data_IF_732249148861
#
_entry.id   IF_732249148861
#
_cell.length_a   1.000
_cell.length_b   1.000
_cell.length_c   1.000
_cell.angle_alpha   90.00
_cell.angle_beta   90.00
_cell.angle_gamma   90.00
#
_symmetry.space_group_name_H-M   'P 1'
#
loop_
_entity.id
_entity.type
_entity.pdbx_description
1 polymer ?
#
# COMPACT_ATOMS: atom_id res chain seq x y z
N UNK A 1 -17.50 0.92 -31.94
CA UNK A 1 -17.33 0.02 -31.06
C UNK A 1 -16.90 1.37 -30.06
N UNK A 2 -17.76 1.40 -28.68
CA UNK A 2 -17.24 2.62 -28.12
C UNK A 2 -16.38 2.11 -26.92
N UNK A 3 -15.29 1.98 -26.77
CA UNK A 3 -14.43 2.00 -26.03
C UNK A 3 -14.48 2.27 -24.01
N UNK A 4 -15.34 0.92 -23.59
CA UNK A 4 -15.80 1.71 -21.83
C UNK A 4 -14.33 2.24 -21.18
N UNK A 5 -13.38 1.61 -21.71
CA UNK A 5 -11.89 2.15 -21.03
C UNK A 5 -11.04 2.77 -21.38
N UNK A 6 -10.06 3.74 -20.72
CA UNK A 6 -8.81 4.44 -21.55
C UNK A 6 -8.00 3.63 -22.03
N UNK A 7 -7.64 3.79 -23.18
CA UNK A 7 -6.14 3.52 -23.58
C UNK A 7 -5.37 3.67 -22.25
N UNK A 8 -5.23 4.07 -21.44
CA UNK A 8 -4.31 3.85 -20.53
C UNK A 8 -4.75 3.03 -19.37
N UNK A 9 -6.01 2.75 -19.12
CA UNK A 9 -6.59 1.94 -18.73
C UNK A 9 -6.40 0.37 -18.76
N UNK A 10 -6.46 -0.01 -20.20
CA UNK A 10 -6.04 -0.94 -20.54
C UNK A 10 -4.53 -1.30 -20.66
N UNK A 11 -3.77 -0.19 -20.79
CA UNK A 11 -2.14 -0.06 -20.53
C UNK A 11 -1.78 -0.74 -19.32
N UNK A 12 -2.44 -0.32 -18.49
CA UNK A 12 -2.44 -0.72 -16.73
C UNK A 12 -2.73 -1.97 -16.51
N UNK A 13 -3.74 -1.80 -16.86
CA UNK A 13 -4.36 -3.81 -16.79
C UNK A 13 -3.43 -4.89 -17.13
N UNK A 14 -2.84 -4.66 -18.67
CA UNK A 14 -2.10 -5.87 -19.56
C UNK A 14 -1.00 -5.96 -19.08
N UNK A 15 -0.43 -5.01 -18.70
CA UNK A 15 1.15 -4.47 -18.21
C UNK A 15 1.17 -3.75 -16.87
N UNK A 16 0.80 -4.18 -15.89
CA UNK A 16 0.73 -3.57 -13.98
C UNK A 16 1.94 -3.44 -13.53
N UNK A 17 2.42 -2.40 -13.36
CA UNK A 17 3.35 -2.19 -12.96
C UNK A 17 3.21 -2.20 -11.41
N UNK A 18 4.56 -2.98 -10.69
CA UNK A 18 4.47 -3.11 -9.40
C UNK A 18 4.05 -4.00 -8.63
N UNK A 19 3.19 -5.01 -9.92
CA UNK A 19 2.58 -5.91 -8.81
C UNK A 19 3.55 -7.36 -8.31
N UNK A 20 2.71 -7.52 -7.16
CA UNK A 20 3.71 -8.71 -6.56
C UNK A 20 3.64 -8.21 -4.77
N UNK A 21 4.57 -8.83 -3.96
CA UNK A 21 4.80 -8.60 -2.58
C UNK A 21 5.73 -7.82 -1.98
N UNK A 22 5.85 -7.77 -1.17
CA UNK A 22 7.08 -7.39 -0.54
C UNK A 22 7.21 -7.84 1.38
N UNK A 23 8.35 -9.17 1.32
CA UNK A 23 8.30 -10.09 2.33
C UNK A 23 7.96 -9.27 3.75
N UNK A 24 8.82 -8.88 3.88
CA UNK A 24 9.16 -7.38 4.72
C UNK A 24 9.10 -6.26 5.12
N UNK A 25 7.89 -5.90 4.52
CA UNK A 25 7.21 -4.99 4.25
C UNK A 25 7.14 -3.99 5.48
N UNK A 26 7.56 -2.90 5.59
CA UNK A 26 7.72 -1.76 6.47
C UNK A 26 5.93 -1.38 7.19
N UNK A 27 5.18 -1.55 6.11
CA UNK A 27 3.57 -1.48 6.16
C UNK A 27 2.67 -1.94 5.10
N UNK A 28 1.38 -2.45 5.55
CA UNK A 28 0.65 -3.50 4.68
C UNK A 28 -0.30 -2.92 4.53
N UNK A 29 -0.68 -2.50 3.39
CA UNK A 29 -2.80 -1.99 3.46
C UNK A 29 -3.63 -3.18 3.16
N UNK A 30 -4.64 -3.16 4.25
CA UNK A 30 -5.35 -4.61 3.54
C UNK A 30 -7.27 -3.87 3.42
N UNK A 31 -7.58 -4.04 2.28
CA UNK A 31 -9.23 -3.79 2.31
C UNK A 31 -9.56 -4.16 1.10
N UNK A 32 -10.73 -4.37 1.45
CA UNK A 32 -11.88 -5.45 0.34
C UNK A 32 -12.95 -4.28 0.09
N UNK A 33 -14.20 -4.49 -1.19
CA UNK A 33 -15.19 -4.14 -1.52
C UNK A 33 -16.30 -5.03 -1.41
N UNK A 34 -16.96 -5.38 -0.64
CA UNK A 34 -18.30 -6.41 -0.26
C UNK A 34 -18.89 -6.07 -1.43
N UNK A 35 -19.43 -5.01 -1.98
CA UNK A 35 -20.43 -4.64 -2.89
C UNK A 35 -19.79 -5.42 -4.80
N UNK A 36 -18.82 -5.41 -4.98
CA UNK A 36 -18.10 -5.56 -6.38
C UNK A 36 -17.10 -7.04 -5.72
N UNK A 37 -16.75 -7.27 -4.62
CA UNK A 37 -15.73 -8.66 -4.27
C UNK A 37 -14.70 -8.32 -4.54
N UNK A 38 -13.55 -6.78 -5.06
CA UNK A 38 -12.47 -6.38 -5.41
C UNK A 38 -11.61 -6.42 -3.78
N UNK A 39 -10.68 -7.12 -3.90
CA UNK A 39 -9.80 -7.09 -2.78
C UNK A 39 -8.31 -6.62 -2.93
N UNK A 40 -7.72 -6.07 -2.48
CA UNK A 40 -6.67 -5.50 -2.39
C UNK A 40 -5.65 -5.66 -1.24
N UNK A 41 -4.02 -5.65 -1.73
CA UNK A 41 -3.25 -5.93 -0.34
C UNK A 41 -2.01 -5.08 -1.50
N UNK A 42 -1.77 -3.45 -0.74
CA UNK A 42 -0.94 -2.83 -0.50
C UNK A 42 0.62 -2.79 0.31
N UNK A 43 1.93 -3.00 -0.26
CA UNK A 43 2.88 -3.53 0.20
C UNK A 43 3.62 -1.96 0.73
N UNK A 44 4.53 -1.56 1.54
CA UNK A 44 5.35 -0.70 1.23
C UNK A 44 6.52 -0.63 1.75
N UNK A 45 7.80 0.09 1.86
CA UNK A 45 9.15 0.59 2.11
C UNK A 45 9.42 1.63 2.03
N UNK A 46 9.80 1.58 3.37
CA UNK A 46 10.05 3.17 3.61
C UNK A 46 11.52 3.83 3.82
N UNK A 47 12.44 4.80 3.62
CA UNK A 47 13.44 5.24 4.00
C UNK A 47 13.79 6.27 4.26
N UNK A 48 14.56 6.78 4.86
CA UNK A 48 15.08 8.15 5.07
C UNK A 48 15.66 8.84 3.29
N UNK A 49 15.03 10.01 2.81
CA UNK A 49 16.24 10.53 1.84
C UNK A 49 17.13 11.50 2.57
N UNK A 50 17.95 12.30 1.44
CA UNK A 50 19.19 12.86 2.09
C UNK A 50 18.87 14.21 2.55
N UNK A 51 17.21 14.35 2.28
CA UNK A 51 17.07 15.39 3.43
C UNK A 51 16.14 14.84 5.15
N UNK A 52 16.65 13.17 5.18
CA UNK A 52 16.33 13.32 6.54
C UNK A 52 14.45 12.88 6.60
N UNK A 53 13.69 12.80 5.24
CA UNK A 53 12.57 12.89 5.60
C UNK A 53 12.04 11.24 4.89
N UNK A 54 10.98 10.64 5.58
CA UNK A 54 10.52 9.34 5.70
C UNK A 54 9.94 9.53 3.81
N UNK A 55 9.88 8.57 2.74
CA UNK A 55 9.53 8.41 1.62
C UNK A 55 9.63 7.19 1.16
N UNK A 56 8.38 6.61 0.69
CA UNK A 56 7.80 5.30 0.27
C UNK A 56 9.24 4.98 -0.80
N UNK A 57 10.29 4.16 -0.51
CA UNK A 57 11.33 3.95 -1.22
C UNK A 57 10.56 2.79 -2.18
N UNK A 58 9.96 1.90 -1.85
CA UNK A 58 9.39 0.52 -2.79
C UNK A 58 8.16 0.72 -2.35
N UNK A 59 6.75 0.26 -3.42
CA UNK A 59 5.58 -0.35 -3.42
C UNK A 59 4.84 -1.04 -4.41
N UNK A 60 4.55 -1.89 -3.69
CA UNK A 60 4.30 -3.52 -4.66
C UNK A 60 2.03 -3.70 -4.41
N UNK A 61 2.00 -4.56 -4.78
CA UNK A 61 0.76 -4.75 -4.81
C UNK A 61 0.37 -5.88 -5.12
N UNK A 62 -0.66 -6.80 -4.65
CA UNK A 62 -1.66 -8.00 -4.77
C UNK A 62 -3.12 -7.53 -5.15
N UNK A 63 -3.83 -7.97 -6.21
CA UNK A 63 -5.23 -7.63 -6.24
C UNK A 63 -6.01 -8.66 -6.80
N UNK A 64 -6.98 -8.84 -6.83
CA UNK A 64 -7.83 -9.98 -7.32
C UNK A 64 -9.66 -8.92 -7.12
N UNK A 65 -9.56 -8.64 -8.67
CA UNK A 65 -10.69 -7.78 -8.52
C UNK A 65 -10.90 -7.66 -10.50
N UNK A 66 -11.09 -6.64 -10.73
CA UNK A 66 -11.86 -6.70 -11.92
C UNK A 66 -10.47 -6.04 -12.84
N UNK A 67 -10.52 -5.35 -14.41
CA UNK A 67 -9.60 -4.73 -15.11
C UNK A 67 -9.33 -3.02 -14.42
N UNK A 68 -10.27 -2.15 -13.86
CA UNK A 68 -10.07 -1.58 -13.23
C UNK A 68 -9.41 -1.15 -12.15
N UNK A 69 -9.75 -2.42 -11.29
CA UNK A 69 -9.03 -2.87 -9.81
C UNK A 69 -7.65 -2.74 -10.13
N UNK A 70 -7.35 -3.45 -11.10
CA UNK A 70 -5.91 -3.95 -11.10
C UNK A 70 -5.11 -2.47 -12.22
N UNK A 71 -5.94 -1.63 -12.93
CA UNK A 71 -5.49 -0.51 -13.70
C UNK A 71 -5.11 0.47 -12.20
N UNK A 72 -5.88 0.78 -11.24
CA UNK A 72 -6.23 1.69 -10.73
C UNK A 72 -5.01 1.34 -9.23
N UNK A 73 -4.71 0.14 -8.90
CA UNK A 73 -3.58 -0.68 -8.21
C UNK A 73 -2.44 -0.17 -8.69
N UNK A 74 -2.28 -0.83 -10.01
CA UNK A 74 -0.89 -0.38 -10.79
C UNK A 74 -0.63 1.16 -10.72
N UNK A 75 -1.83 2.27 -11.07
CA UNK A 75 -1.46 3.50 -11.04
C UNK A 75 -1.24 3.95 -9.42
N UNK A 76 -1.80 3.58 -8.62
CA UNK A 76 -1.83 4.36 -7.13
C UNK A 76 -0.21 3.98 -6.78
N UNK A 77 0.35 2.98 -7.49
CA UNK A 77 1.55 2.74 -7.16
C UNK A 77 2.86 3.34 -7.59
N UNK A 78 2.58 3.67 -8.99
CA UNK A 78 3.33 4.82 -9.55
C UNK A 78 3.22 6.51 -9.33
N UNK A 79 2.10 6.86 -8.52
CA UNK A 79 2.15 8.17 -7.95
C UNK A 79 2.34 8.20 -6.97
N UNK A 80 2.27 6.61 -6.18
CA UNK A 80 2.99 7.28 -4.49
C UNK A 80 4.11 6.69 -4.70
N UNK A 81 4.92 5.91 -5.48
CA UNK A 81 6.12 5.80 -5.31
C UNK A 81 7.57 6.85 -5.43
N UNK A 82 8.25 6.86 -4.48
CA UNK A 82 9.31 7.92 -4.37
C UNK A 82 8.92 9.18 -3.17
N UNK A 83 7.53 9.37 -3.48
CA UNK A 83 6.66 10.55 -2.58
C UNK A 83 7.05 10.50 -0.92
N UNK A 84 7.09 11.74 -0.37
CA UNK A 84 6.88 11.48 1.36
C UNK A 84 5.65 10.77 1.74
N UNK A 85 5.70 10.42 2.65
CA UNK A 85 4.57 9.41 3.73
C UNK A 85 3.56 10.85 3.26
N UNK A 86 4.03 11.92 4.22
CA UNK A 86 2.52 13.21 3.83
C UNK A 86 1.98 13.30 2.30
N UNK A 87 2.72 13.66 1.73
CA UNK A 87 2.45 14.03 -0.01
C UNK A 87 1.26 12.76 -0.47
N UNK A 88 2.37 10.77 -0.35
CA UNK A 88 1.64 9.92 -0.47
C UNK A 88 0.06 9.68 0.09
N UNK A 89 -0.34 10.42 1.58
CA UNK A 89 -1.71 10.21 2.42
C UNK A 89 -2.70 11.43 1.05
N UNK A 90 -2.30 12.20 0.68
CA UNK A 90 -2.95 13.47 0.12
C UNK A 90 -3.57 12.89 -1.46
N UNK A 91 -2.94 11.80 -2.16
CA UNK A 91 -3.42 11.18 -3.43
C UNK A 91 -4.98 10.55 -3.24
N UNK A 92 -5.93 10.99 -3.76
CA UNK A 92 -6.97 10.97 -3.90
C UNK A 92 -7.61 9.87 -5.08
N UNK A 93 -8.88 9.82 -4.88
CA UNK A 93 -9.16 8.41 -6.09
C UNK A 93 -9.44 9.13 -7.17
N UNK A 94 -9.35 10.67 -7.17
CA UNK A 94 -9.85 11.51 -8.54
C UNK A 94 -8.20 11.61 -9.30
N UNK A 95 -6.95 11.98 -8.75
CA UNK A 95 -5.53 11.46 -8.97
C UNK A 95 -5.51 10.70 -9.93
N UNK A 96 -5.62 9.24 -8.89
CA UNK A 96 -5.63 8.14 -9.85
C UNK A 96 -6.73 7.93 -11.14
N UNK A 97 -8.40 8.37 -10.96
CA UNK A 97 -8.82 8.00 -12.10
C UNK A 97 -8.41 9.67 -13.34
N UNK A 98 -7.55 10.71 -13.00
CA UNK A 98 -7.64 10.95 -13.89
C UNK A 98 -5.88 10.71 -14.13
N UNK A 99 -4.93 10.33 -13.83
CA UNK A 99 -4.01 9.80 -13.84
C UNK A 99 -4.13 8.84 -15.43
N UNK A 100 -5.56 8.13 -15.11
CA UNK A 100 -5.81 6.83 -16.24
C UNK A 100 -6.37 7.31 -17.10
N UNK A 101 -6.59 8.94 -17.05
CA UNK A 101 -7.36 9.47 -18.47
C UNK A 101 -8.81 9.28 -17.96
N UNK A 102 -9.81 9.24 -16.93
CA UNK A 102 -10.59 8.83 -16.40
C UNK A 102 -11.51 7.38 -16.99
N UNK A 103 -12.16 7.63 -15.59
CA UNK A 103 -12.49 5.51 -15.56
C UNK A 103 -14.28 6.26 -15.95
N UNK A 104 -15.07 5.14 -16.15
CA UNK A 104 -16.49 5.24 -16.26
C UNK A 104 -16.78 5.73 -14.52
N UNK A 105 -18.44 6.26 -14.67
CA UNK A 105 -18.10 6.48 -13.46
C UNK A 105 -18.55 5.33 -12.50
N UNK A 106 -19.04 4.29 -12.93
CA UNK A 106 -20.01 3.07 -12.09
C UNK A 106 -18.60 2.20 -11.65
N UNK A 107 -17.39 2.92 -12.36
CA UNK A 107 -16.05 1.92 -12.03
C UNK A 107 -14.97 2.74 -11.06
N UNK A 108 -15.93 4.00 -10.83
CA UNK A 108 -14.94 4.89 -9.54
C UNK A 108 -14.79 4.13 -8.39
N UNK A 109 -15.72 3.52 -7.60
CA UNK A 109 -15.28 2.82 -6.75
C UNK A 109 -13.85 1.89 -6.96
N UNK A 110 -13.15 1.51 -8.03
CA UNK A 110 -12.24 1.01 -7.88
C UNK A 110 -10.94 1.78 -7.31
N UNK A 111 -11.26 3.52 -8.21
CA UNK A 111 -10.33 4.04 -7.54
C UNK A 111 -9.91 3.93 -5.60
N UNK A 112 -11.46 4.16 -5.38
CA UNK A 112 -11.40 4.37 -3.80
C UNK A 112 -10.73 3.32 -3.38
N UNK A 113 -10.89 2.22 -3.18
CA UNK A 113 -9.98 0.61 -2.73
C UNK A 113 -8.23 1.07 -3.21
N UNK A 114 -7.73 1.54 -3.90
CA UNK A 114 -6.62 1.97 -3.97
C UNK A 114 -6.21 2.87 -3.41
N UNK A 115 -6.65 3.50 -3.35
CA UNK A 115 -6.58 5.24 -2.56
C UNK A 115 -6.83 4.73 -0.82
N UNK A 116 -7.75 3.48 -0.65
CA UNK A 116 -8.07 3.50 1.23
C UNK A 116 -6.63 2.20 1.02
N UNK A 117 -6.25 1.63 0.52
CA UNK A 117 -5.15 0.48 0.67
C UNK A 117 -3.37 1.37 1.10
N UNK A 118 -3.72 2.46 0.18
CA UNK A 118 -2.66 3.72 0.61
C UNK A 118 -2.47 4.02 1.69
N UNK A 119 -3.61 4.89 2.07
CA UNK A 119 -3.51 5.28 3.41
C UNK A 119 -3.62 4.19 4.19
N UNK A 120 -4.07 2.97 4.33
CA UNK A 120 -4.34 1.81 5.17
C UNK A 120 -2.72 1.21 5.19
N UNK A 121 -2.00 1.30 4.46
CA UNK A 121 -0.35 0.86 4.23
C UNK A 121 0.73 1.65 5.54
N UNK A 122 -0.07 3.31 5.18
CA UNK A 122 0.50 4.59 5.75
C UNK A 122 0.43 4.18 7.32
N UNK A 123 -0.82 4.09 7.39
CA UNK A 123 -1.00 4.25 9.14
C UNK A 123 -0.76 2.88 9.74
N UNK A 124 -0.65 1.26 8.92
CA UNK A 124 -0.01 0.14 9.70
C UNK A 124 1.60 0.65 9.95
N UNK A 125 2.18 1.44 8.86
CA UNK A 125 4.03 1.45 9.17
C UNK A 125 4.01 2.16 10.13
N UNK A 126 3.61 3.65 10.21
CA UNK A 126 3.36 4.49 11.46
C UNK A 126 2.73 4.00 13.20
N UNK A 127 1.67 3.03 13.07
CA UNK A 127 1.43 1.98 14.29
C UNK A 127 2.52 1.30 14.70
N UNK A 128 3.19 0.56 13.73
CA UNK A 128 4.30 -0.28 13.85
C UNK A 128 5.48 0.63 14.58
N UNK A 129 5.80 1.85 13.79
CA UNK A 129 7.14 3.21 14.10
C UNK A 129 6.28 3.00 15.86
N UNK A 130 5.43 3.83 16.40
CA UNK A 130 4.96 4.18 17.49
C UNK A 130 5.31 2.87 18.50
N UNK A 131 5.13 2.01 18.02
CA UNK A 131 5.08 0.42 19.08
C UNK A 131 6.24 0.52 19.30
N UNK A 132 7.30 0.33 18.31
CA UNK A 132 8.98 -0.27 18.30
C UNK A 132 9.37 1.03 19.49
N UNK A 133 8.92 2.63 19.52
CA UNK A 133 9.64 3.72 19.97
C UNK A 133 9.11 2.98 21.60
N UNK A 134 7.87 3.18 21.51
CA UNK A 134 7.79 2.72 23.05
C UNK A 134 7.96 1.74 23.44
N UNK A 135 8.32 0.65 22.78
CA UNK A 135 8.97 -0.79 23.15
C UNK A 135 10.71 -0.33 23.99
N UNK A 136 11.09 0.34 22.80
CA UNK A 136 12.09 0.75 23.15
C UNK A 136 12.65 1.59 24.27
N UNK A 137 11.60 2.52 24.82
CA UNK A 137 11.66 3.31 26.13
C UNK A 137 11.63 2.71 26.83
N UNK A 138 10.51 1.91 27.25
CA UNK A 138 10.23 0.78 28.30
C UNK A 138 11.64 -0.10 28.51
N UNK A 139 12.24 -0.77 27.30
CA UNK A 139 13.62 -1.29 27.66
C UNK A 139 14.76 -0.67 28.14
N UNK A 140 14.79 0.86 27.98
CA UNK A 140 15.48 2.11 28.15
C UNK A 140 15.34 2.49 29.81
N UNK A 141 14.11 2.49 30.14
CA UNK A 141 13.67 2.25 31.56
C UNK A 141 13.69 1.24 32.59
N UNK A 142 13.82 0.19 32.26
CA UNK A 142 14.46 -0.67 32.96
C UNK A 142 14.79 -1.96 31.86
N UNK A 143 16.29 -1.86 32.12
CA UNK A 143 16.95 -2.53 31.39
C UNK A 143 17.12 -4.48 31.87
N UNK A 144 15.96 -4.35 32.70
CA UNK A 144 15.80 -6.20 33.11
C UNK A 144 14.64 -6.75 31.92
N UNK A 145 14.36 -5.76 31.71
CA UNK A 145 13.03 -6.45 30.62
C UNK A 145 13.88 -6.62 29.17
N UNK A 146 15.38 -6.69 29.07
CA UNK A 146 15.81 -6.98 27.99
C UNK A 146 16.33 -8.42 27.29
N UNK A 147 15.07 -9.15 28.59
CA UNK A 147 15.67 -10.58 28.69
C UNK A 147 14.53 -11.20 28.27
N UNK A 148 13.60 -10.46 27.73
CA UNK A 148 12.08 -10.62 27.25
C UNK A 148 12.01 -9.98 25.98
N UNK A 149 12.40 -10.39 25.00
CA UNK A 149 12.23 -10.37 23.64
C UNK A 149 10.98 -10.63 23.02
N UNK A 150 10.04 -9.73 22.96
CA UNK A 150 8.17 -9.84 22.34
C UNK A 150 8.97 -10.50 21.03
N UNK A 151 8.27 -11.80 20.90
CA UNK A 151 8.11 -12.64 19.81
C UNK A 151 7.57 -11.98 18.74
N UNK A 152 7.25 -11.13 18.11
CA UNK A 152 6.93 -10.65 16.88
C UNK A 152 6.69 -11.92 15.68
N UNK A 153 5.20 -12.21 15.70
CA UNK A 153 4.66 -13.10 15.70
C UNK A 153 5.18 -13.62 14.20
N UNK A 154 6.70 -14.23 13.52
CA UNK A 154 7.09 -14.94 12.24
C UNK A 154 6.23 -16.72 12.99
N UNK A 155 5.43 -16.80 12.75
CA UNK A 155 5.01 -17.96 12.50
C UNK A 155 6.03 -18.55 11.48
N UNK A 156 6.83 -19.32 11.98
CA UNK A 156 7.95 -20.33 10.84
C UNK A 156 7.21 -21.64 10.99
N UNK A 157 5.96 -21.57 10.81
CA UNK A 157 5.81 -23.35 10.26
C UNK A 157 7.15 -23.88 9.42
N UNK A 158 7.96 -24.25 10.18
CA UNK A 158 8.84 -25.67 10.68
C UNK A 158 7.69 -26.87 10.05
N UNK A 159 7.20 -27.05 8.99
CA UNK A 159 6.51 -28.94 8.95
C UNK A 159 7.43 -29.24 7.70
N UNK A 160 8.70 -30.16 7.63
CA UNK A 160 8.40 -31.50 7.10
C UNK A 160 8.74 -32.14 6.07
#
# INVERSE_FOLDING_TARGET
>A
MTILYSKKVMQEFTHPRNMGEIKDADGIGKVGNPVCGDVMWLYIKVRKNTKGQEIIKDIKFKTFGCAAAIATSSMITQLAKGKTLKEAEKITRNDVADSLKGLPSIKMHCSNLSSDALKRAIEDYEKKKKSKKEIKLQMEYNPGLQKYEPRLSVKKKNKK
#
